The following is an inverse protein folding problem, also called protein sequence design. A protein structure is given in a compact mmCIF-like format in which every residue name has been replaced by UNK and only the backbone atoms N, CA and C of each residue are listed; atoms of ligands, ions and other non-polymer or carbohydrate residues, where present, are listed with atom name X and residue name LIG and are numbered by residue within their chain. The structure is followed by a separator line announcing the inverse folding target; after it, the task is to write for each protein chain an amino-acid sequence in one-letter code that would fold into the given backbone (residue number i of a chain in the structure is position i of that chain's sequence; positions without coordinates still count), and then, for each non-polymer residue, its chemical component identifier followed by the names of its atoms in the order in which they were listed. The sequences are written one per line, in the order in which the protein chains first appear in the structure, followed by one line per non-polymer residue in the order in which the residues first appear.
data_IF_597851267981
#
_entry.id   IF_597851267981
#
_cell.length_a   1.000
_cell.length_b   1.000
_cell.length_c   1.000
_cell.angle_alpha   90.00
_cell.angle_beta   90.00
_cell.angle_gamma   90.00
#
_symmetry.space_group_name_H-M   'P 1'
#
loop_
_entity.id
_entity.type
_entity.pdbx_description
1 polymer ?
#
# COMPACT_ATOMS: atom_id res chain seq x y z
N UNK A 1 -25.38 -20.00 15.86
CA UNK A 1 -25.62 -18.43 15.10
C UNK A 1 -24.21 -18.06 15.88
N UNK A 2 -23.93 -17.30 14.45
CA UNK A 2 -22.50 -16.78 14.47
C UNK A 2 -21.84 -15.94 15.78
N UNK A 3 -20.92 -16.36 16.69
CA UNK A 3 -20.41 -16.02 18.08
C UNK A 3 -20.80 -17.16 19.60
N UNK A 4 -20.96 -18.08 18.83
CA UNK A 4 -20.84 -19.25 20.05
C UNK A 4 -20.07 -19.06 21.39
N UNK A 5 -18.62 -18.47 20.72
CA UNK A 5 -17.66 -19.13 21.72
C UNK A 5 -17.46 -18.58 23.10
N UNK A 6 -17.54 -17.59 23.37
CA UNK A 6 -17.71 -16.83 24.48
C UNK A 6 -19.30 -16.29 25.30
N UNK A 7 -19.58 -17.24 26.00
CA UNK A 7 -20.59 -16.68 26.72
C UNK A 7 -20.49 -15.48 27.37
N UNK A 8 -20.85 -13.58 27.62
CA UNK A 8 -20.47 -12.89 27.80
C UNK A 8 -22.40 -12.59 29.14
N UNK A 9 -22.04 -12.30 29.97
CA UNK A 9 -23.20 -11.97 31.17
C UNK A 9 -23.47 -10.42 30.77
N UNK A 10 -24.92 -10.28 31.33
CA UNK A 10 -25.54 -8.50 31.22
C UNK A 10 -25.67 -7.96 32.26
N UNK A 11 -25.32 -6.96 32.90
CA UNK A 11 -25.29 -6.33 33.92
C UNK A 11 -26.00 -5.26 34.05
N UNK A 12 -27.36 -5.24 33.62
CA UNK A 12 -28.34 -4.35 33.22
C UNK A 12 -28.41 -3.18 34.11
N UNK A 13 -27.88 -3.19 35.63
CA UNK A 13 -27.62 -2.50 36.39
C UNK A 13 -27.06 -1.30 36.21
N UNK A 14 -25.75 -1.96 36.02
CA UNK A 14 -24.96 -1.05 35.62
C UNK A 14 -24.31 -0.86 34.10
N UNK A 15 -25.30 -1.45 33.29
CA UNK A 15 -24.76 -1.08 31.67
C UNK A 15 -23.47 -1.37 31.19
N UNK A 16 -23.32 -2.88 32.00
CA UNK A 16 -21.90 -3.37 31.41
C UNK A 16 -22.19 -4.93 30.96
N UNK A 17 -20.85 -5.38 30.20
CA UNK A 17 -21.09 -6.94 30.10
C UNK A 17 -19.77 -7.25 30.83
N UNK A 18 -19.91 -8.59 31.04
CA UNK A 18 -18.66 -9.56 31.90
C UNK A 18 -18.76 -11.05 31.34
N UNK A 19 -18.03 -11.39 31.71
CA UNK A 19 -17.44 -12.53 30.85
C UNK A 19 -16.86 -13.58 32.31
N UNK A 20 -17.08 -15.04 32.15
CA UNK A 20 -17.09 -16.07 32.89
C UNK A 20 -15.57 -16.42 33.40
N UNK A 21 -15.51 -16.33 34.56
CA UNK A 21 -13.89 -16.52 35.06
C UNK A 21 -13.72 -16.95 36.16
N UNK A 22 -13.34 -18.28 36.17
CA UNK A 22 -13.49 -19.32 37.24
C UNK A 22 -15.05 -19.51 37.46
N UNK A 23 -15.66 -19.66 38.66
CA UNK A 23 -16.63 -19.28 39.20
C UNK A 23 -17.44 -18.34 39.76
N UNK A 24 -16.63 -17.44 38.85
CA UNK A 24 -17.05 -15.41 38.77
C UNK A 24 -17.30 -14.33 37.75
N UNK A 25 -17.92 -13.86 37.67
CA UNK A 25 -17.90 -12.98 36.29
C UNK A 25 -16.99 -11.61 36.70
N UNK A 26 -16.33 -11.73 35.51
CA UNK A 26 -15.43 -10.36 35.70
C UNK A 26 -15.73 -9.78 34.67
N UNK A 27 -16.33 -8.45 35.28
CA UNK A 27 -16.83 -7.24 34.82
C UNK A 27 -15.73 -6.32 33.86
N UNK A 28 -14.52 -6.28 34.01
CA UNK A 28 -13.32 -5.53 33.72
C UNK A 28 -12.60 -6.37 32.33
N UNK A 29 -12.78 -7.33 31.65
CA UNK A 29 -12.54 -8.20 31.19
C UNK A 29 -13.17 -7.79 29.84
N UNK A 30 -12.45 -8.16 28.84
CA UNK A 30 -12.39 -7.89 27.42
C UNK A 30 -11.94 -8.14 26.76
N UNK A 31 -12.80 -8.26 25.75
CA UNK A 31 -12.05 -9.37 23.87
C UNK A 31 -12.31 -8.16 22.53
N UNK A 32 -11.37 -6.92 23.02
CA UNK A 32 -11.89 -6.27 21.91
C UNK A 32 -13.23 -6.25 21.17
N UNK A 33 -13.11 -6.41 19.68
CA UNK A 33 -14.00 -6.33 18.86
C UNK A 33 -15.16 -6.91 19.00
N UNK A 34 -15.26 -8.04 19.96
CA UNK A 34 -16.75 -9.24 20.65
C UNK A 34 -17.01 -8.28 21.58
N UNK A 35 -16.29 -8.04 22.42
CA UNK A 35 -17.12 -6.79 23.48
C UNK A 35 -17.64 -5.90 22.97
N UNK A 36 -17.20 -4.96 22.49
CA UNK A 36 -17.59 -4.26 21.46
C UNK A 36 -18.98 -4.59 20.57
N UNK A 37 -18.81 -5.63 19.66
CA UNK A 37 -20.27 -5.93 19.67
C UNK A 37 -21.07 -6.41 20.24
N UNK A 38 -20.90 -6.96 21.19
CA UNK A 38 -22.13 -7.50 22.26
C UNK A 38 -22.63 -6.30 23.25
N UNK A 39 -21.76 -4.89 23.23
CA UNK A 39 -22.36 -3.66 23.61
C UNK A 39 -23.58 -3.16 22.56
N UNK A 40 -23.43 -3.31 21.43
CA UNK A 40 -23.97 -2.95 20.54
C UNK A 40 -25.32 -3.74 19.99
N UNK A 41 -24.86 -4.85 20.09
CA UNK A 41 -26.18 -6.05 19.90
C UNK A 41 -27.13 -5.67 20.91
N UNK A 42 -26.57 -5.82 22.84
CA UNK A 42 -27.34 -5.94 23.54
C UNK A 42 -27.81 -3.81 23.86
N UNK A 43 -27.34 -3.27 22.91
CA UNK A 43 -28.21 -1.59 23.25
C UNK A 43 -29.21 -1.61 21.91
N UNK A 44 -29.20 -2.33 20.98
CA UNK A 44 -30.26 -2.73 19.47
C UNK A 44 -31.30 -3.46 20.31
N UNK A 45 -31.44 -4.17 21.51
CA UNK A 45 -32.07 -4.93 22.04
C UNK A 45 -32.76 -4.65 23.50
N UNK A 46 -32.24 -2.51 23.46
CA UNK A 46 -32.80 -1.96 24.34
C UNK A 46 -32.44 -2.68 26.04
N UNK A 47 -30.97 -3.15 25.96
CA UNK A 47 -30.80 -3.52 27.36
C UNK A 47 -29.82 -2.77 28.18
N UNK A 48 -29.39 -1.58 27.23
CA UNK A 48 -28.83 -0.27 27.54
C UNK A 48 -29.20 1.27 27.39
N UNK A 49 -29.06 1.72 28.56
CA UNK A 49 -29.18 3.18 28.00
C UNK A 49 -27.67 3.76 26.86
N UNK A 50 -28.30 4.91 26.28
CA UNK A 50 -27.64 5.38 25.23
C UNK A 50 -25.46 5.69 25.55
N UNK A 51 -25.79 6.40 26.59
CA UNK A 51 -24.55 7.12 27.54
C UNK A 51 -24.12 5.89 27.49
N UNK A 52 -24.31 4.76 27.86
CA UNK A 52 -23.21 3.72 27.94
C UNK A 52 -22.74 2.83 27.05
N UNK A 53 -22.93 3.16 26.13
CA UNK A 53 -22.28 2.75 24.64
C UNK A 53 -21.26 3.41 24.17
N UNK A 54 -21.32 4.68 24.57
CA UNK A 54 -20.33 6.14 23.86
C UNK A 54 -18.79 5.33 24.90
N UNK A 55 -19.17 5.43 26.10
CA UNK A 55 -17.68 5.09 26.54
C UNK A 55 -17.11 4.00 26.54
N UNK A 56 -17.47 2.90 25.69
CA UNK A 56 -16.97 1.51 25.67
C UNK A 56 -17.06 1.13 23.98
N UNK A 57 -17.35 2.02 22.92
CA UNK A 57 -17.22 2.15 22.02
C UNK A 57 -15.81 3.16 21.77
N UNK A 58 -15.21 3.33 22.10
CA UNK A 58 -14.35 3.55 22.57
C UNK A 58 -12.90 2.73 22.75
N UNK A 59 -12.44 1.43 20.92
CA UNK A 59 -11.49 1.32 21.31
C UNK A 59 -10.67 2.47 21.75
N UNK A 60 -9.83 2.70 22.78
CA UNK A 60 -8.81 2.48 23.40
C UNK A 60 -7.84 2.07 22.93
N UNK A 61 -7.28 2.18 22.15
CA UNK A 61 -6.11 1.79 20.99
C UNK A 61 -5.35 3.32 22.04
N UNK A 62 -4.61 1.99 23.41
CA UNK A 62 -3.59 3.19 23.87
C UNK A 62 -2.04 2.85 23.00
N UNK A 63 -2.46 3.07 21.93
CA UNK A 63 -1.18 3.42 21.21
C UNK A 63 -0.12 4.66 22.27
N UNK A 64 0.73 3.72 23.26
CA UNK A 64 1.23 4.10 24.09
C UNK A 64 1.53 5.98 23.42
N UNK A 65 2.18 6.97 24.26
CA UNK A 65 3.25 7.71 23.26
C UNK A 65 4.59 7.51 23.32
N UNK A 66 4.70 6.32 22.03
CA UNK A 66 5.90 6.16 21.22
C UNK A 66 6.23 7.45 20.54
N UNK A 67 6.82 8.30 20.90
CA UNK A 67 7.37 9.20 20.46
C UNK A 67 9.23 8.43 20.25
N UNK A 68 9.22 7.47 19.49
CA UNK A 68 10.20 7.04 18.91
C UNK A 68 11.60 7.80 19.31
N UNK A 69 11.19 9.13 19.19
CA UNK A 69 12.72 10.32 19.82
C UNK A 69 12.47 9.72 21.06
N UNK A 70 12.12 9.55 22.10
CA UNK A 70 12.35 9.75 23.64
C UNK A 70 12.94 8.37 23.89
N UNK A 71 12.58 7.20 23.41
CA UNK A 71 13.07 5.52 23.63
C UNK A 71 14.59 5.91 23.48
N UNK A 72 15.55 5.67 24.61
CA UNK A 72 16.82 5.15 24.43
C UNK A 72 17.12 4.09 23.15
N UNK A 73 17.77 4.49 22.48
CA UNK A 73 17.95 3.09 21.02
C UNK A 73 18.47 1.96 21.85
N UNK A 74 18.79 1.94 23.52
CA UNK A 74 18.95 -0.08 23.83
C UNK A 74 17.11 -0.43 23.79
N UNK A 75 16.71 0.35 24.11
CA UNK A 75 15.00 -0.29 24.28
C UNK A 75 14.55 -0.32 23.06
N UNK A 76 14.68 0.21 22.01
CA UNK A 76 13.77 -0.38 20.75
C UNK A 76 15.26 -1.82 20.32
N UNK A 77 16.47 -1.88 20.79
CA UNK A 77 17.50 -2.89 20.12
C UNK A 77 17.07 -3.88 21.75
N UNK A 78 16.13 -3.94 22.49
CA UNK A 78 15.67 -4.85 23.36
C UNK A 78 16.41 -4.45 24.70
N UNK A 79 16.00 -3.45 25.50
CA UNK A 79 16.19 -3.51 26.59
C UNK A 79 15.38 -2.97 27.83
N UNK A 80 14.71 -3.89 29.03
CA UNK A 80 13.96 -3.82 30.04
C UNK A 80 12.95 -3.02 30.06
N UNK A 81 11.75 -2.73 28.93
CA UNK A 81 10.40 -2.81 29.42
C UNK A 81 9.54 -3.82 28.47
N UNK A 82 8.58 -4.05 28.45
CA UNK A 82 7.94 -4.90 27.94
C UNK A 82 7.80 -5.03 26.20
N UNK A 83 8.51 -5.96 25.23
CA UNK A 83 8.97 -5.54 23.94
C UNK A 83 7.42 -5.37 23.38
N UNK A 84 7.61 -4.72 22.16
CA UNK A 84 6.04 -4.07 21.51
C UNK A 84 5.43 -5.57 20.86
N UNK A 85 6.59 -6.42 21.05
CA UNK A 85 5.59 -7.52 20.42
C UNK A 85 5.25 -8.74 22.01
N UNK A 86 5.38 -7.90 22.63
CA UNK A 86 4.73 -9.24 23.77
C UNK A 86 3.32 -9.85 23.49
N UNK A 87 2.75 -8.79 22.79
CA UNK A 87 1.17 -9.39 22.64
C UNK A 87 0.45 -9.76 21.00
N UNK A 88 1.97 -9.64 20.48
CA UNK A 88 1.77 -9.80 18.94
C UNK A 88 2.56 -10.32 18.62
N UNK A 89 2.72 -11.50 17.58
CA UNK A 89 3.87 -11.51 16.66
C UNK A 89 4.95 -11.27 16.35
N UNK A 90 5.87 -11.66 16.99
CA UNK A 90 7.06 -10.91 15.76
C UNK A 90 7.40 -10.79 14.76
N UNK A 91 7.95 -10.34 14.30
CA UNK A 91 8.13 -10.12 12.27
C UNK A 91 10.14 -10.96 12.50
N UNK A 92 9.67 -12.54 12.33
CA UNK A 92 10.74 -13.25 12.98
C UNK A 92 12.38 -13.11 12.22
N UNK A 93 11.63 -12.63 10.69
CA UNK A 93 13.20 -12.60 9.74
C UNK A 93 13.87 -11.10 10.15
N UNK A 94 12.93 -10.31 10.08
CA UNK A 94 12.83 -8.72 9.73
C UNK A 94 13.97 -8.12 11.04
N UNK A 95 13.77 -8.90 12.32
CA UNK A 95 14.48 -7.64 13.48
C UNK A 95 16.01 -8.15 13.27
N UNK A 96 16.29 -8.93 12.86
CA UNK A 96 17.44 -9.73 12.58
C UNK A 96 18.38 -9.40 11.47
N UNK A 97 17.78 -8.86 10.21
CA UNK A 97 18.34 -8.78 9.32
C UNK A 97 18.28 -7.19 8.53
N UNK A 98 17.35 -6.57 9.35
CA UNK A 98 17.08 -5.14 8.48
C UNK A 98 18.30 -4.04 8.52
N UNK A 99 19.16 -4.44 9.24
CA UNK A 99 20.77 -3.32 8.56
C UNK A 99 21.37 -4.07 7.58
N UNK A 100 21.17 -5.36 6.69
CA UNK A 100 21.83 -5.91 6.06
C UNK A 100 21.44 -5.43 4.63
N UNK A 101 21.69 -5.67 3.71
CA UNK A 101 21.82 -4.53 2.32
C UNK A 101 21.21 -5.45 1.08
N UNK A 102 21.43 -7.08 1.64
CA UNK A 102 20.98 -8.07 1.09
C UNK A 102 19.23 -7.95 1.22
N UNK A 103 19.17 -8.25 2.43
CA UNK A 103 17.41 -7.63 3.04
C UNK A 103 16.77 -6.61 2.76
N UNK A 104 17.33 -5.26 2.89
CA UNK A 104 16.55 -4.11 1.87
C UNK A 104 16.65 -4.12 0.67
N UNK A 105 17.14 -5.08 -0.30
CA UNK A 105 17.19 -5.15 -1.74
C UNK A 105 16.29 -6.07 -1.94
N UNK A 106 16.09 -7.33 -1.45
CA UNK A 106 15.61 -8.09 -1.08
C UNK A 106 13.81 -7.90 -1.12
N UNK A 107 13.41 -6.52 -0.28
CA UNK A 107 12.22 -6.42 -0.21
C UNK A 107 11.62 -5.41 -1.85
N UNK A 108 12.87 -4.68 -2.60
CA UNK A 108 12.18 -4.30 -4.08
C UNK A 108 11.11 -5.38 -4.64
N UNK A 109 11.58 -6.70 -4.38
CA UNK A 109 11.32 -7.46 -5.12
C UNK A 109 9.91 -8.35 -4.53
N UNK A 110 10.12 -8.54 -3.43
CA UNK A 110 9.43 -9.51 -2.22
C UNK A 110 9.04 -8.94 -1.20
N UNK A 111 8.88 -7.38 -0.87
CA UNK A 111 8.75 -7.16 -0.04
C UNK A 111 6.97 -6.08 -0.03
N UNK A 112 6.59 -5.70 0.68
CA UNK A 112 5.25 -4.33 0.84
C UNK A 112 5.10 -3.94 -0.43
N UNK A 113 6.36 -3.63 -1.40
CA UNK A 113 6.22 -2.73 -2.35
C UNK A 113 7.14 -3.14 -3.87
N UNK A 114 6.17 -4.51 -4.47
CA UNK A 114 7.30 -5.09 -5.32
C UNK A 114 6.92 -3.77 -7.15
N UNK A 115 6.13 -2.92 -6.44
CA UNK A 115 5.78 -2.09 -8.36
C UNK A 115 6.87 -1.15 -8.46
N UNK A 116 7.62 -0.41 -7.43
CA UNK A 116 8.86 0.32 -7.67
C UNK A 116 9.65 -0.14 -8.14
N UNK A 117 10.35 -1.11 -8.28
CA UNK A 117 11.30 -1.56 -8.64
C UNK A 117 11.42 -1.75 -10.79
N UNK A 118 12.32 -1.06 -11.23
CA UNK A 118 12.51 -1.06 -12.77
C UNK A 118 13.72 -1.89 -13.44
N UNK A 119 13.73 -2.34 -14.45
CA UNK A 119 14.79 -3.08 -15.05
C UNK A 119 15.40 -1.90 -15.90
N UNK A 120 16.46 -1.67 -16.08
CA UNK A 120 17.18 -0.31 -16.76
C UNK A 120 17.51 -0.27 -18.00
N UNK A 121 16.84 0.02 -18.93
CA UNK A 121 17.06 -0.14 -20.33
C UNK A 121 17.66 0.83 -21.29
N UNK A 122 18.09 2.43 -20.62
CA UNK A 122 18.96 3.33 -20.79
C UNK A 122 19.64 3.89 -19.77
N UNK A 123 20.07 3.48 -18.93
CA UNK A 123 21.09 4.39 -18.35
C UNK A 123 21.01 5.83 -17.98
N UNK A 124 21.38 6.10 -19.44
CA UNK A 124 21.42 7.80 -19.38
C UNK A 124 20.28 8.82 -19.68
N UNK A 125 19.26 8.05 -19.91
CA UNK A 125 17.91 8.46 -19.43
C UNK A 125 17.39 8.42 -17.91
N UNK A 126 17.63 7.21 -17.55
CA UNK A 126 16.91 6.68 -16.20
C UNK A 126 17.17 7.07 -15.01
N UNK A 127 18.58 6.93 -15.01
CA UNK A 127 19.94 7.21 -13.81
C UNK A 127 20.44 8.93 -13.89
N UNK A 128 20.31 9.26 -12.94
CA UNK A 128 20.45 10.67 -12.43
C UNK A 128 22.39 10.90 -13.34
N UNK A 129 22.73 11.68 -13.36
CA UNK A 129 23.95 11.91 -14.57
C UNK A 129 25.14 11.69 -13.17
N UNK A 130 24.89 12.29 -11.92
CA UNK A 130 26.16 11.60 -10.62
C UNK A 130 26.05 10.16 -10.54
N UNK A 131 24.60 9.59 -10.64
CA UNK A 131 25.20 8.01 -10.23
C UNK A 131 25.73 7.38 -10.92
N UNK A 132 24.95 7.84 -12.28
CA UNK A 132 25.94 6.99 -13.59
C UNK A 132 27.08 6.98 -13.68
N UNK A 133 27.81 8.51 -13.63
CA UNK A 133 29.40 8.91 -13.18
C UNK A 133 29.47 8.59 -12.19
N UNK A 134 29.24 7.99 -11.19
CA UNK A 134 29.66 7.21 -9.73
C UNK A 134 29.94 5.85 -10.18
N UNK A 135 28.99 5.32 -10.59
CA UNK A 135 29.28 3.84 -10.89
C UNK A 135 30.20 3.29 -12.49
N UNK A 136 30.19 4.18 -13.43
CA UNK A 136 31.55 4.08 -14.23
C UNK A 136 32.91 4.45 -13.70
N UNK A 137 33.07 5.80 -13.49
CA UNK A 137 34.12 6.43 -12.78
C UNK A 137 34.27 5.86 -11.28
N UNK A 138 34.18 5.88 -10.44
CA UNK A 138 34.25 5.48 -9.04
C UNK A 138 34.11 4.05 -9.14
N UNK A 139 33.06 3.28 -9.04
CA UNK A 139 33.11 2.05 -8.70
C UNK A 139 33.35 1.13 -9.66
N UNK A 140 33.72 1.65 -11.08
CA UNK A 140 34.81 0.85 -12.29
C UNK A 140 33.69 -0.37 -12.76
N UNK A 141 31.72 0.08 -12.25
CA UNK A 141 31.30 -1.40 -13.71
C UNK A 141 31.24 -0.67 -14.63
N UNK A 142 30.93 -1.72 -15.72
CA UNK A 142 30.86 -1.89 -17.02
C UNK A 142 29.02 -1.75 -16.80
N UNK A 143 28.86 -0.24 -16.73
CA UNK A 143 27.59 -0.35 -16.47
C UNK A 143 26.59 -0.65 -18.32
N UNK A 144 27.09 -0.19 -19.15
CA UNK A 144 26.58 -0.76 -20.91
C UNK A 144 26.48 -2.44 -20.50
N UNK A 145 27.19 -2.67 -20.43
CA UNK A 145 27.44 -4.38 -19.99
C UNK A 145 25.73 -4.74 -19.02
N UNK A 146 26.08 -4.58 -18.30
CA UNK A 146 25.09 -4.81 -16.78
C UNK A 146 23.41 -4.05 -17.48
N UNK A 147 23.61 -2.96 -18.35
CA UNK A 147 21.68 -2.99 -18.95
C UNK A 147 21.67 -4.39 -19.98
N UNK A 148 23.00 -4.22 -21.02
CA UNK A 148 22.65 -5.02 -22.02
C UNK A 148 22.19 -6.88 -21.33
N UNK A 149 22.57 -7.04 -20.70
CA UNK A 149 22.72 -8.29 -19.58
C UNK A 149 21.45 -8.35 -18.82
N UNK A 150 20.67 -7.03 -18.95
CA UNK A 150 19.42 -6.70 -18.14
C UNK A 150 19.82 -7.10 -16.51
N UNK A 151 20.69 -6.67 -15.87
CA UNK A 151 20.87 -6.66 -14.68
C UNK A 151 21.22 -5.49 -13.90
N UNK A 152 21.00 -4.60 -14.15
CA UNK A 152 20.97 -3.14 -13.39
C UNK A 152 19.44 -2.69 -13.65
N UNK A 153 19.10 -3.10 -11.85
CA UNK A 153 17.71 -2.14 -11.79
C UNK A 153 18.00 -1.34 -10.93
N UNK A 154 16.63 -0.09 -10.76
CA UNK A 154 16.69 0.81 -10.00
C UNK A 154 14.87 1.47 -9.30
N UNK A 155 15.00 1.83 -8.42
CA UNK A 155 14.00 2.33 -8.05
C UNK A 155 14.27 3.98 -8.09
N UNK A 156 12.87 4.74 -8.10
CA UNK A 156 12.88 6.12 -9.25
C UNK A 156 11.97 6.88 -7.91
N UNK A 157 12.13 8.00 -6.94
CA UNK A 157 11.42 8.67 -6.14
C UNK A 157 11.78 10.27 -6.82
N UNK A 158 12.02 10.38 -7.84
CA UNK A 158 12.03 11.67 -8.10
C UNK A 158 10.99 12.46 -8.17
N UNK A 159 9.47 11.75 -8.77
CA UNK A 159 8.60 12.73 -8.56
C UNK A 159 8.25 13.18 -7.00
N UNK A 160 8.55 12.90 -6.04
CA UNK A 160 8.53 13.12 -4.85
C UNK A 160 9.23 14.94 -4.83
N UNK A 161 9.95 15.43 -5.91
CA UNK A 161 10.77 16.71 -5.87
C UNK A 161 9.68 17.90 -6.51
N UNK A 162 8.44 17.50 -6.99
CA UNK A 162 7.47 18.37 -7.63
C UNK A 162 6.87 18.62 -5.50
N UNK A 163 6.65 18.23 -4.85
CA UNK A 163 5.63 18.39 -3.73
C UNK A 163 6.36 19.66 -3.12
N UNK A 164 5.87 20.83 -3.89
CA UNK A 164 6.01 22.34 -2.98
C UNK A 164 5.29 22.97 -2.16
N UNK A 165 5.97 22.26 -0.74
CA UNK A 165 5.84 22.65 0.29
C UNK A 165 6.90 21.97 1.49
N UNK A 166 7.49 23.28 1.91
CA UNK A 166 8.25 22.88 3.27
C UNK A 166 7.36 21.14 3.91
N UNK A 167 7.45 20.38 4.20
CA UNK A 167 6.98 19.12 5.22
C UNK A 167 6.59 19.93 6.75
N UNK A 168 6.50 20.77 7.16
CA UNK A 168 6.44 21.81 8.28
C UNK A 168 5.19 22.51 8.46
N UNK A 169 4.61 22.83 6.94
CA UNK A 169 3.26 23.67 7.04
C UNK A 169 2.26 22.23 7.11
N UNK A 170 1.46 21.81 7.83
CA UNK A 170 -0.09 20.70 7.67
C UNK A 170 -0.42 21.29 6.46
N UNK A 171 -0.34 20.94 5.65
CA UNK A 171 -1.42 20.87 4.35
C UNK A 171 -2.19 20.18 4.01
N UNK A 172 -4.11 20.80 4.36
CA UNK A 172 -4.04 22.04 4.59
C UNK A 172 -3.81 22.45 6.31
N UNK A 173 -3.45 23.72 6.36
CA UNK A 173 -3.28 23.78 7.42
C UNK A 173 -4.44 22.84 8.26
N UNK A 174 -4.17 22.60 9.61
CA UNK A 174 -5.36 22.26 10.80
C UNK A 174 -6.84 22.54 10.08
N UNK A 175 -7.79 21.83 10.02
CA UNK A 175 -8.75 22.40 9.59
C UNK A 175 -9.29 22.78 11.30
N UNK A 176 -8.59 22.43 12.46
CA UNK A 176 -9.04 23.06 13.75
C UNK A 176 -7.76 23.91 13.47
N UNK A 177 -8.11 25.37 13.69
CA UNK A 177 -7.23 26.51 14.23
C UNK A 177 -6.51 26.34 15.41
N UNK A 178 -7.35 25.56 16.50
CA UNK A 178 -6.74 25.71 18.05
C UNK A 178 -5.87 24.76 17.88
N UNK A 179 -4.93 23.95 17.06
CA UNK A 179 -4.26 22.96 17.23
C UNK A 179 -2.83 23.38 16.76
N UNK A 180 -1.87 24.13 17.65
CA UNK A 180 -0.64 24.66 17.22
C UNK A 180 0.12 24.06 16.45
N UNK A 181 0.51 24.48 15.51
CA UNK A 181 1.77 23.57 14.32
C UNK A 181 2.85 23.37 15.36
N UNK A 182 3.81 22.37 15.55
CA UNK A 182 4.85 22.00 16.22
C UNK A 182 6.16 22.66 15.61
N UNK A 183 6.34 24.39 15.51
CA UNK A 183 7.73 24.42 15.04
C UNK A 183 9.27 23.64 15.29
N UNK A 184 8.85 22.67 16.26
CA UNK A 184 10.33 21.57 16.18
C UNK A 184 10.04 20.41 16.05
N UNK A 185 8.90 19.72 15.17
CA UNK A 185 8.66 18.75 14.42
C UNK A 185 8.88 18.16 13.34
N UNK A 186 10.38 18.56 12.74
CA UNK A 186 10.29 18.46 11.40
C UNK A 186 10.70 17.07 10.62
N UNK A 187 9.73 16.96 9.68
CA UNK A 187 9.81 15.66 8.86
C UNK A 187 10.65 15.92 7.65
N UNK A 188 11.38 14.55 6.82
CA UNK A 188 12.08 14.49 5.97
C UNK A 188 11.49 13.75 4.77
N UNK A 189 11.24 13.80 3.53
CA UNK A 189 11.88 13.05 2.70
C UNK A 189 12.64 13.65 1.25
N UNK A 190 12.66 12.40 0.35
CA UNK A 190 14.17 12.37 -0.45
C UNK A 190 13.18 12.16 -1.82
N UNK A 191 13.74 13.11 -2.79
CA UNK A 191 13.38 12.74 -4.26
C UNK A 191 14.20 11.76 -4.86
N UNK A 192 14.19 10.42 -3.98
CA UNK A 192 15.76 9.63 -3.98
C UNK A 192 15.41 8.50 -5.24
N UNK A 193 16.82 8.27 -5.31
CA UNK A 193 17.27 6.96 -6.49
C UNK A 193 18.28 6.17 -5.66
N UNK A 194 17.65 4.53 -6.39
CA UNK A 194 18.53 3.57 -5.49
C UNK A 194 18.87 2.59 -6.45
N UNK A 195 20.00 2.46 -7.40
CA UNK A 195 20.58 1.86 -8.27
C UNK A 195 21.06 0.18 -7.68
N UNK A 196 21.08 -1.32 -7.89
CA UNK A 196 20.62 -2.25 -7.79
C UNK A 196 21.69 -3.30 -9.04
N UNK A 197 22.35 -4.25 -8.47
CA UNK A 197 23.12 -5.18 -9.55
C UNK A 197 22.38 -6.45 -9.49
N UNK A 198 21.58 -6.89 -10.38
CA UNK A 198 21.17 -8.70 -10.42
C UNK A 198 22.22 -9.39 -10.11
N UNK A 199 22.79 -10.30 -9.80
CA UNK A 199 23.67 -11.91 -9.20
C UNK A 199 23.87 -12.20 -10.85
N UNK A 200 24.63 -12.14 -11.15
CA UNK A 200 24.91 -12.98 -12.71
C UNK A 200 25.06 -14.62 -12.55
N UNK A 201 25.07 -15.77 -11.23
CA UNK A 201 24.32 -17.09 -11.13
C UNK A 201 23.00 -17.24 -11.54
N UNK A 202 22.62 -16.80 -10.48
CA UNK A 202 21.15 -17.44 -10.46
C UNK A 202 20.12 -16.55 -10.61
N UNK A 203 20.39 -15.34 -10.67
CA UNK A 203 19.18 -14.27 -10.79
C UNK A 203 18.28 -13.88 -9.55
N UNK A 204 18.77 -14.78 -8.51
CA UNK A 204 17.70 -14.40 -7.41
C UNK A 204 17.93 -13.56 -6.00
N UNK A 205 19.44 -12.52 -6.11
CA UNK A 205 19.56 -11.91 -5.17
C UNK A 205 20.08 -10.47 -6.13
N UNK A 206 19.78 -9.51 -5.13
CA UNK A 206 20.59 -8.45 -5.79
C UNK A 206 21.59 -7.61 -4.57
N UNK A 207 22.48 -6.62 -5.11
CA UNK A 207 23.17 -5.76 -4.70
C UNK A 207 22.71 -4.45 -4.93
N UNK A 208 22.91 -3.79 -3.38
CA UNK A 208 22.57 -2.24 -4.25
C UNK A 208 24.17 -1.98 -4.27
N UNK A 209 24.05 -0.83 -5.11
CA UNK A 209 25.40 -0.28 -5.99
C UNK A 209 25.53 1.20 -5.33
N UNK A 210 24.48 2.01 -5.29
CA UNK A 210 24.09 3.48 -5.39
C UNK A 210 22.97 3.63 -4.48
N UNK A 211 22.83 4.85 -3.97
CA UNK A 211 22.18 5.60 -3.38
C UNK A 211 22.84 7.09 -3.52
N UNK A 212 21.01 7.64 -4.37
CA UNK A 212 21.30 9.29 -4.36
C UNK A 212 20.18 10.24 -3.99
N UNK A 213 19.84 10.70 -2.57
CA UNK A 213 19.11 11.42 -2.14
C UNK A 213 18.21 12.19 -2.60
N UNK A 214 18.77 12.95 -3.25
CA UNK A 214 18.55 14.48 -4.44
C UNK A 214 18.63 13.84 -5.74
N UNK A 215 17.70 13.31 -6.17
CA UNK A 215 18.07 12.29 -7.37
C UNK A 215 17.81 13.18 -8.64
N UNK A 216 17.31 14.71 -8.58
CA UNK A 216 16.75 15.63 -9.22
C UNK A 216 17.92 16.53 -9.42
N UNK A 217 19.14 16.77 -8.18
CA UNK A 217 20.37 17.14 -8.48
C UNK A 217 21.40 16.94 -8.70
N UNK A 218 22.09 17.44 -10.41
CA UNK A 218 23.20 16.88 -10.89
C UNK A 218 24.03 16.55 -10.17
N UNK A 219 24.44 17.01 -9.11
CA UNK A 219 26.25 17.03 -8.92
C UNK A 219 25.50 16.42 -7.08
N UNK A 220 24.88 16.10 -6.91
CA UNK A 220 24.32 15.66 -5.31
C UNK A 220 25.38 14.09 -4.99
N UNK A 221 25.52 14.18 -3.60
CA UNK A 221 26.40 13.38 -3.23
C UNK A 221 25.72 12.10 -3.48
N UNK A 222 26.31 10.93 -3.92
CA UNK A 222 25.89 9.28 -4.35
C UNK A 222 26.94 8.73 -3.07
N UNK A 223 26.12 8.03 -2.68
CA UNK A 223 26.39 6.55 -1.42
C UNK A 223 26.47 5.37 -1.58
N UNK A 224 27.60 5.23 -1.24
CA UNK A 224 27.51 3.84 -1.59
C UNK A 224 27.97 2.94 -0.60
N UNK A 225 28.34 1.23 -0.06
CA UNK A 225 28.53 1.08 1.11
C UNK A 225 30.04 1.19 1.44
N UNK A 226 31.19 1.48 0.35
CA UNK A 226 32.67 1.59 0.34
C UNK A 226 33.07 3.09 0.03
N UNK A 227 32.07 3.86 -0.13
CA UNK A 227 32.20 5.31 -0.25
C UNK A 227 31.78 6.17 1.01
N UNK A 228 30.77 5.35 2.11
CA UNK A 228 30.59 6.09 3.26
C UNK A 228 31.66 6.09 4.19
N UNK A 229 31.48 7.15 4.80
CA UNK A 229 32.78 7.13 6.33
C UNK A 229 32.43 6.50 6.83
N UNK A 230 31.38 5.91 7.13
CA UNK A 230 30.53 4.97 8.29
C UNK A 230 29.82 4.36 7.92
N UNK A 231 29.52 2.63 8.70
CA UNK A 231 28.29 2.14 8.81
C UNK A 231 27.01 2.97 9.41
N UNK A 232 27.24 3.85 9.90
CA UNK A 232 26.09 4.80 10.30
C UNK A 232 25.49 5.60 9.26
N UNK A 233 26.52 6.00 8.47
CA UNK A 233 25.86 6.95 7.52
C UNK A 233 25.49 5.89 5.85
N UNK A 234 26.39 5.11 5.74
CA UNK A 234 25.49 4.18 4.73
C UNK A 234 23.79 3.54 5.36
N UNK A 235 23.83 3.28 6.65
CA UNK A 235 22.55 2.94 6.84
C UNK A 235 21.60 4.01 7.11
N UNK A 236 22.07 5.42 6.97
CA UNK A 236 21.04 6.32 7.12
C UNK A 236 21.01 6.97 5.69
N UNK A 237 21.34 6.64 4.79
CA UNK A 237 21.32 6.74 2.91
C UNK A 237 20.11 5.85 2.86
N UNK A 238 20.16 4.02 3.51
CA UNK A 238 19.82 3.23 3.58
C UNK A 238 17.50 3.58 3.92
N UNK A 239 18.11 4.35 5.18
CA UNK A 239 16.62 4.60 5.69
C UNK A 239 16.06 5.79 4.98
N UNK A 240 16.68 7.13 4.62
CA UNK A 240 16.25 7.74 3.92
C UNK A 240 15.81 7.31 2.46
N UNK A 241 15.97 6.46 1.87
CA UNK A 241 15.78 5.97 0.55
C UNK A 241 14.32 4.96 1.27
N UNK A 242 14.61 4.32 2.27
CA UNK A 242 13.34 3.64 2.69
C UNK A 242 12.38 4.36 3.13
N UNK A 243 12.46 5.35 3.53
CA UNK A 243 11.27 6.72 3.92
C UNK A 243 10.59 7.11 2.41
N UNK A 244 11.56 7.19 1.48
CA UNK A 244 10.57 7.68 0.20
C UNK A 244 9.82 6.40 -0.34
N UNK A 245 10.38 5.29 -0.31
CA UNK A 245 9.98 4.43 -0.87
C UNK A 245 8.55 3.84 -0.04
N UNK A 246 8.33 4.21 1.11
CA UNK A 246 7.56 3.39 2.23
C UNK A 246 6.10 4.53 2.23
N UNK A 247 6.81 6.01 1.96
CA UNK A 247 5.87 6.65 1.76
C UNK A 247 4.99 6.72 -0.07
N UNK A 248 5.96 6.19 -1.02
CA UNK A 248 4.95 6.15 -2.29
C UNK A 248 4.27 4.27 -2.09
N UNK A 249 4.64 3.34 -1.63
CA UNK A 249 4.20 1.86 -0.78
C UNK A 249 2.67 2.50 -0.74
N UNK A 250 2.15 2.94 0.69
CA UNK A 250 1.30 3.10 1.10
C UNK A 250 0.24 3.99 0.61
N UNK A 251 0.96 5.49 0.14
CA UNK A 251 0.22 6.49 -0.63
C UNK A 251 -0.31 5.78 -1.67
N UNK A 252 0.29 5.75 -2.78
CA UNK A 252 -0.02 5.32 -4.11
C UNK A 252 -0.14 3.36 -4.55
N UNK A 253 0.72 3.19 -4.42
CA UNK A 253 1.02 1.09 -4.70
C UNK A 253 -0.23 0.78 -3.44
N UNK A 254 -0.49 1.10 -2.59
CA UNK A 254 -1.61 0.70 -1.51
C UNK A 254 -2.27 0.99 -1.88
N UNK A 255 -2.38 2.67 -1.02
CA UNK A 255 -4.26 3.45 -0.98
C UNK A 255 -4.86 3.85 -2.10
N UNK A 256 -4.14 4.25 -3.10
CA UNK A 256 -4.46 4.61 -4.12
C UNK A 256 -4.45 3.34 -5.30
N UNK A 257 -3.86 2.73 -5.89
CA UNK A 257 -4.19 1.74 -7.15
C UNK A 257 -5.05 0.69 -6.20
N UNK A 258 -5.19 0.09 -5.03
CA UNK A 258 -6.21 -0.78 -4.75
C UNK A 258 -7.16 -0.35 -4.04
N UNK A 259 -7.49 0.68 -3.20
CA UNK A 259 -8.68 1.63 -2.51
C UNK A 259 -9.66 2.22 -3.01
N UNK A 260 -9.14 3.65 -3.34
CA UNK A 260 -9.38 5.20 -3.80
C UNK A 260 -9.48 4.90 -5.16
N UNK A 261 -8.45 4.36 -5.81
CA UNK A 261 -9.14 4.13 -7.70
C UNK A 261 -10.02 2.93 -7.85
N UNK A 262 -10.41 2.39 -7.09
CA UNK A 262 -10.91 1.34 -7.32
C UNK A 262 -12.52 1.72 -6.58
N UNK A 263 -12.35 2.86 -6.16
CA UNK A 263 -13.85 2.77 -5.14
C UNK A 263 -14.86 3.56 -6.24
N UNK A 264 -14.40 4.47 -7.40
CA UNK A 264 -15.10 5.42 -8.27
C UNK A 264 -15.94 4.18 -9.26
N UNK A 265 -15.03 2.96 -9.01
CA UNK A 265 -15.73 1.66 -10.32
C UNK A 265 -17.10 0.66 -9.50
N UNK A 266 -16.59 0.86 -8.20
CA UNK A 266 -17.43 -0.06 -7.39
C UNK A 266 -18.55 0.78 -7.61
N UNK A 267 -18.71 2.16 -7.47
CA UNK A 267 -20.11 3.16 -7.73
C UNK A 267 -20.45 2.80 -9.22
N UNK A 268 -19.78 3.06 -10.10
CA UNK A 268 -20.26 2.55 -11.03
C UNK A 268 -21.10 1.14 -11.33
N UNK A 269 -20.02 -0.17 -11.25
CA UNK A 269 -20.76 -1.18 -10.97
C UNK A 269 -21.83 -1.14 -10.00
N UNK A 270 -22.08 -0.63 -8.82
CA UNK A 270 -23.34 -0.55 -8.20
C UNK A 270 -24.86 0.49 -9.23
N UNK A 271 -24.10 1.14 -9.65
CA UNK A 271 -25.34 2.27 -10.26
C UNK A 271 -25.97 1.49 -11.77
N UNK A 272 -25.05 0.32 -12.41
CA UNK A 272 -25.70 0.18 -13.66
C UNK A 272 -25.82 -1.29 -13.43
N UNK A 273 -24.69 -1.80 -12.87
CA UNK A 273 -24.92 -3.40 -12.91
C UNK A 273 -26.17 -4.10 -11.91
N UNK A 274 -25.70 -3.39 -10.78
CA UNK A 274 -26.59 -4.38 -9.51
C UNK A 274 -28.37 -4.00 -9.53
N UNK A 275 -28.20 -2.39 -9.52
CA UNK A 275 -29.29 -1.35 -9.96
C UNK A 275 -30.44 -2.04 -11.08
N UNK A 276 -29.88 -2.63 -11.91
CA UNK A 276 -30.72 -3.62 -12.95
C UNK A 276 -30.81 -5.06 -12.60
N UNK A 277 -30.39 -5.55 -11.62
CA UNK A 277 -30.27 -6.80 -11.56
C UNK A 277 -29.56 -7.67 -12.29
N UNK A 278 -28.39 -7.29 -12.83
CA UNK A 278 -27.65 -7.68 -14.08
C UNK A 278 -27.10 -8.94 -13.76
N UNK A 279 -27.06 -10.08 -14.65
CA UNK A 279 -25.88 -11.63 -14.20
C UNK A 279 -24.48 -11.13 -13.73
N UNK A 280 -23.70 -9.54 -14.23
CA UNK A 280 -22.72 -10.21 -13.25
C UNK A 280 -22.32 -9.18 -12.30
N UNK A 281 -23.57 -8.91 -11.89
CA UNK A 281 -23.79 -8.46 -9.93
C UNK A 281 -23.16 -10.02 -9.47
N UNK A 282 -23.38 -11.42 -9.80
CA UNK A 282 -22.64 -12.38 -8.85
C UNK A 282 -21.19 -12.47 -9.12
N UNK A 283 -20.56 -11.63 -10.20
CA UNK A 283 -19.21 -12.03 -9.87
C UNK A 283 -18.35 -10.44 -9.34
N UNK A 284 -19.44 -9.45 -9.69
CA UNK A 284 -19.06 -8.39 -8.86
C UNK A 284 -18.99 -7.76 -7.25
N UNK A 285 -20.34 -8.73 -6.61
CA UNK A 285 -20.56 -8.98 -5.18
C UNK A 285 -19.64 -8.95 -4.78
N UNK A 286 -18.51 -10.12 -4.50
CA UNK A 286 -17.76 -10.66 -4.00
C UNK A 286 -16.69 -9.43 -3.55
N UNK A 287 -16.49 -8.83 -4.97
CA UNK A 287 -15.72 -8.04 -5.33
C UNK A 287 -15.57 -6.27 -4.63
N UNK A 288 -16.92 -6.36 -5.39
CA UNK A 288 -17.37 -4.87 -4.29
C UNK A 288 -17.21 -4.73 -3.10
N UNK A 289 -17.32 -5.83 -1.88
CA UNK A 289 -17.86 -5.91 -0.52
C UNK A 289 -16.65 -5.21 0.45
N UNK A 290 -17.14 -4.50 0.88
CA UNK A 290 -16.25 -3.74 2.38
C UNK A 290 -15.83 -2.87 2.13
N UNK A 291 -15.58 -2.46 0.37
CA UNK A 291 -14.66 -1.35 -0.45
C UNK A 291 -14.77 0.25 0.17
N UNK A 292 -15.96 0.05 0.07
CA UNK A 292 -16.92 0.96 -0.16
C UNK A 292 -16.52 1.79 1.89
N UNK A 293 -17.07 0.96 2.45
CA UNK A 293 -16.93 1.17 3.99
C UNK A 293 -15.52 1.40 4.61
N UNK A 294 -14.52 0.69 4.03
CA UNK A 294 -13.18 0.71 4.31
C UNK A 294 -12.40 2.14 3.58
N UNK A 295 -12.85 2.40 2.36
CA UNK A 295 -12.24 3.67 2.02
C UNK A 295 -13.00 4.52 2.69
N UNK A 296 -14.69 4.49 3.41
CA UNK A 296 -15.05 5.78 4.38
C UNK A 296 -13.85 5.91 5.71
N UNK A 297 -14.02 4.61 6.31
CA UNK A 297 -12.87 4.22 7.10
C UNK A 297 -11.79 4.86 6.91
N UNK A 298 -11.09 5.01 5.82
CA UNK A 298 -10.14 5.34 5.37
C UNK A 298 -9.34 7.18 5.54
N UNK A 299 -10.74 7.50 4.77
CA UNK A 299 -11.39 9.50 4.58
C UNK A 299 -11.08 9.59 6.43
N UNK A 300 -11.91 8.85 7.17
CA UNK A 300 -12.09 9.72 9.09
C UNK A 300 -11.09 9.37 9.24
N UNK A 301 -10.42 8.10 8.82
CA UNK A 301 -8.94 7.94 9.84
C UNK A 301 -7.60 8.67 9.18
N UNK A 302 -7.42 8.38 8.43
CA UNK A 302 -5.99 8.74 7.40
C UNK A 302 -6.21 10.33 7.42
N UNK A 303 -7.03 10.71 6.89
CA UNK A 303 -7.20 11.98 6.33
C UNK A 303 -8.22 13.27 7.03
N UNK A 304 -8.63 12.79 7.60
CA UNK A 304 -9.74 14.22 8.69
C UNK A 304 -9.70 13.15 10.15
N UNK A 305 -9.30 12.99 10.72
CA UNK A 305 -9.45 12.01 12.05
C UNK A 305 -9.03 13.63 12.88
N UNK A 306 -9.89 13.79 14.23
CA UNK A 306 -9.64 14.92 15.47
C UNK A 306 -8.92 14.16 16.32
N UNK A 307 -8.28 14.85 16.44
CA UNK A 307 -7.64 16.11 16.65
C UNK A 307 -6.74 16.71 15.17
N UNK A 308 -6.05 15.08 14.72
CA UNK A 308 -5.65 15.56 13.56
C UNK A 308 -5.39 14.04 13.01
N UNK A 309 -5.42 13.99 11.36
CA UNK A 309 -5.05 13.09 10.14
C UNK A 309 -3.93 12.30 10.74
N UNK A 310 -3.91 11.09 10.45
CA UNK A 310 -3.04 9.80 10.94
C UNK A 310 -1.23 10.37 9.74
N UNK A 311 -2.22 11.02 8.44
CA UNK A 311 -0.85 11.50 7.44
C UNK A 311 -0.22 12.25 8.17
N UNK A 312 -0.80 13.00 8.80
CA UNK A 312 -0.01 14.53 9.25
C UNK A 312 0.60 13.65 10.36
N UNK A 313 0.61 13.20 11.38
CA UNK A 313 0.93 12.45 12.65
C UNK A 313 2.18 11.78 12.58
N UNK A 314 2.06 10.82 11.28
CA UNK A 314 3.14 9.50 10.94
C UNK A 314 4.08 9.89 9.93
N UNK A 315 3.44 10.05 8.87
CA UNK A 315 4.41 10.41 7.67
C UNK A 315 5.21 11.47 7.24
N UNK A 316 6.16 11.66 6.63
CA UNK A 316 6.88 12.60 6.12
C UNK A 316 6.14 13.74 4.80
N UNK A 317 5.19 12.91 4.55
CA UNK A 317 4.66 13.96 3.25
C UNK A 317 3.45 15.34 4.14
N UNK A 318 2.93 14.41 4.93
CA UNK A 318 1.61 14.98 5.62
C UNK A 318 0.53 14.93 4.26
N UNK A 319 -0.29 15.05 4.62
CA UNK A 319 -2.28 14.63 4.28
C UNK A 319 -2.41 15.65 2.98
N UNK A 320 -1.88 16.24 2.70
CA UNK A 320 -1.76 17.72 1.08
C UNK A 320 -1.23 17.28 0.09
N UNK A 321 0.43 17.05 0.52
CA UNK A 321 0.95 16.56 -0.33
C UNK A 321 0.31 15.09 -0.63
N UNK A 322 0.19 14.21 0.13
CA UNK A 322 -0.42 12.98 0.03
C UNK A 322 -1.52 12.88 -1.37
N UNK A 323 -2.32 13.75 -1.13
CA UNK A 323 -3.45 14.24 -1.51
C UNK A 323 -3.38 14.82 -2.61
N UNK A 324 -1.86 15.24 -3.51
CA UNK A 324 -1.52 16.08 -4.76
C UNK A 324 -0.72 15.33 -5.23
N UNK A 325 -0.19 14.16 -5.07
CA UNK A 325 0.51 12.81 -5.41
C UNK A 325 -0.81 12.16 -6.01
N UNK A 326 -1.43 11.87 -4.97
CA UNK A 326 -2.80 10.84 -5.25
C UNK A 326 -3.47 10.97 -6.74
N UNK A 327 -3.90 12.47 -6.66
CA UNK A 327 -4.64 13.41 -7.54
C UNK A 327 -3.56 13.27 -9.22
N UNK A 328 -2.19 13.58 -8.95
CA UNK A 328 -1.03 13.46 -9.89
C UNK A 328 -1.29 12.09 -10.78
N UNK A 329 -1.43 10.71 -10.00
CA UNK A 329 -1.02 9.62 -9.96
C UNK A 329 -2.39 9.35 -10.64
N UNK A 330 -3.32 9.65 -10.09
CA UNK A 330 -5.04 9.68 -10.88
C UNK A 330 -4.50 10.08 -12.63
N UNK A 331 -4.23 10.97 -12.52
CA UNK A 331 -4.43 11.80 -14.03
C UNK A 331 -3.38 11.63 -14.83
N UNK A 332 -2.68 10.06 -14.53
CA UNK A 332 -1.60 10.03 -15.42
C UNK A 332 -1.96 8.03 -15.40
N UNK A 333 -3.20 7.91 -14.91
CA UNK A 333 -3.69 6.27 -14.61
C UNK A 333 -3.97 5.59 -16.23
N UNK A 334 -3.78 4.70 -16.52
CA UNK A 334 -4.17 3.99 -17.46
C UNK A 334 -4.61 2.59 -16.99
N UNK A 335 -5.75 2.31 -17.28
CA UNK A 335 -6.66 1.17 -16.57
C UNK A 335 -5.64 -0.08 -17.21
N UNK A 336 -5.00 0.13 -18.67
CA UNK A 336 -4.74 -1.83 -18.90
C UNK A 336 -3.04 -1.21 -18.81
N UNK A 337 -2.76 -0.50 -18.83
CA UNK A 337 -1.03 -0.44 -17.86
C UNK A 337 -1.07 -0.52 -16.70
N UNK A 338 -1.25 -0.36 -15.76
CA UNK A 338 -1.75 -0.29 -14.28
C UNK A 338 -2.46 -1.49 -13.83
N UNK A 339 -3.65 -1.99 -14.39
CA UNK A 339 -4.74 -2.81 -13.54
C UNK A 339 -4.04 -4.07 -14.37
N UNK A 340 -3.57 -4.32 -15.73
CA UNK A 340 -3.04 -5.32 -16.19
C UNK A 340 -1.54 -6.07 -15.70
N UNK A 341 -1.86 -7.05 -15.66
CA UNK A 341 -0.22 -7.24 -14.90
C UNK A 341 1.10 -7.62 -15.58
N UNK A 342 1.02 -8.03 -16.49
CA UNK A 342 1.70 -8.22 -17.70
C UNK A 342 2.21 -7.15 -17.89
N UNK A 343 0.84 -6.17 -18.77
CA UNK A 343 1.26 -4.99 -19.21
C UNK A 343 2.46 -3.82 -17.97
N UNK A 344 1.87 -4.01 -17.16
CA UNK A 344 2.31 -3.39 -15.30
C UNK A 344 3.46 -3.75 -15.64
N UNK A 345 3.90 -4.94 -15.51
CA UNK A 345 5.19 -5.42 -15.47
C UNK A 345 6.27 -4.99 -16.29
N UNK A 346 5.95 -5.30 -17.74
CA UNK A 346 6.53 -4.77 -18.89
C UNK A 346 6.67 -3.28 -19.12
N UNK A 347 5.80 -2.41 -18.72
CA UNK A 347 6.09 -1.20 -18.46
C UNK A 347 7.39 -0.46 -17.97
N UNK A 348 7.89 -1.92 -16.75
CA UNK A 348 8.65 -1.65 -15.80
C UNK A 348 10.22 -2.67 -16.21
N UNK A 349 9.99 -2.76 -17.59
CA UNK A 349 10.74 -3.61 -18.23
C UNK A 349 10.98 -5.00 -17.82
N UNK A 350 10.71 -5.51 -17.53
CA UNK A 350 10.26 -6.90 -16.93
C UNK A 350 9.15 -7.75 -17.94
N UNK A 351 9.34 -7.70 -19.24
CA UNK A 351 9.32 -8.79 -20.24
C UNK A 351 9.49 -10.39 -19.79
N UNK A 352 8.86 -11.33 -21.01
CA UNK A 352 8.60 -11.98 -20.72
C UNK A 352 10.17 -12.37 -21.01
N UNK A 353 11.19 -11.77 -21.61
CA UNK A 353 12.65 -12.58 -21.81
C UNK A 353 13.37 -11.74 -20.67
N UNK A 354 13.24 -11.41 -19.38
CA UNK A 354 13.72 -11.35 -18.29
C UNK A 354 13.45 -12.29 -17.43
N UNK A 355 14.50 -13.07 -16.89
CA UNK A 355 14.56 -14.21 -15.56
C UNK A 355 15.02 -13.46 -14.71
N UNK A 356 14.14 -13.43 -13.47
CA UNK A 356 14.24 -12.80 -12.55
C UNK A 356 13.70 -13.54 -11.45
N UNK A 357 13.97 -15.00 -10.99
CA UNK A 357 14.09 -16.01 -10.38
C UNK A 357 13.25 -15.25 -8.87
N UNK A 358 14.44 -14.61 -8.32
CA UNK A 358 14.10 -13.97 -7.43
C UNK A 358 12.96 -13.30 -6.84
N UNK A 359 11.85 -12.94 -7.98
CA UNK A 359 10.87 -11.89 -7.91
C UNK A 359 9.56 -12.35 -7.60
N UNK A 360 9.33 -13.15 -6.45
CA UNK A 360 8.14 -13.72 -6.04
C UNK A 360 6.51 -12.89 -6.17
N UNK A 361 6.29 -11.73 -6.05
CA UNK A 361 5.39 -11.16 -6.58
C UNK A 361 5.18 -10.88 -7.94
N UNK A 362 5.58 -11.26 -9.48
CA UNK A 362 5.69 -11.37 -10.46
C UNK A 362 5.51 -13.02 -10.94
N UNK A 363 6.21 -13.95 -9.99
CA UNK A 363 6.00 -15.29 -10.64
C UNK A 363 4.97 -15.68 -9.58
N UNK A 364 4.19 -15.56 -8.70
CA UNK A 364 3.30 -15.76 -7.86
C UNK A 364 1.92 -14.74 -8.41
N UNK A 365 2.41 -13.83 -9.21
CA UNK A 365 1.37 -13.29 -9.36
C UNK A 365 0.81 -13.30 -11.26
N UNK A 366 1.31 -14.03 -11.93
CA UNK A 366 1.10 -14.58 -12.75
C UNK A 366 0.87 -15.49 -13.17
N UNK A 367 1.09 -16.58 -12.06
CA UNK A 367 0.15 -17.57 -11.72
C UNK A 367 -0.94 -17.37 -11.16
N UNK A 368 -1.14 -16.50 -10.61
CA UNK A 368 -2.67 -15.88 -9.86
C UNK A 368 -3.20 -15.48 -11.52
N UNK A 369 -2.74 -13.99 -12.34
CA UNK A 369 -3.05 -13.67 -13.66
C UNK A 369 -3.81 -14.72 -14.38
N UNK A 370 -3.03 -15.98 -14.48
CA UNK A 370 -3.47 -16.72 -15.77
C UNK A 370 -4.97 -17.52 -15.25
N UNK A 371 -5.20 -18.08 -13.93
CA UNK A 371 -6.29 -18.77 -13.28
C UNK A 371 -7.39 -17.34 -13.14
N UNK A 372 -6.94 -16.32 -12.64
CA UNK A 372 -8.09 -15.24 -13.11
C UNK A 372 -8.46 -14.94 -14.38
N UNK A 373 -7.08 -15.08 -15.03
CA UNK A 373 -8.07 -15.25 -17.32
C UNK A 373 -8.77 -16.53 -17.67
N UNK A 374 -8.79 -17.50 -16.76
CA UNK A 374 -9.41 -18.94 -17.65
C UNK A 374 -10.62 -18.24 -16.72
N UNK A 375 -10.68 -18.21 -15.53
CA UNK A 375 -12.21 -18.07 -14.55
C UNK A 375 -12.74 -16.85 -14.91
N UNK A 376 -12.37 -15.64 -15.70
CA UNK A 376 -13.25 -14.67 -16.20
C UNK A 376 -13.86 -14.66 -17.39
N UNK A 377 -13.20 -15.55 -18.40
CA UNK A 377 -12.83 -16.22 -19.76
C UNK A 377 -14.68 -17.10 -19.95
N UNK A 378 -14.67 -18.09 -18.72
CA UNK A 378 -15.54 -18.92 -18.27
C UNK A 378 -16.72 -18.04 -17.88
N UNK A 379 -16.57 -17.23 -17.40
CA UNK A 379 -17.69 -16.19 -16.34
C UNK A 379 -18.00 -15.55 -17.87
N UNK A 380 -17.83 -15.09 -18.28
CA UNK A 380 -18.28 -14.33 -19.40
C UNK A 380 -19.34 -15.08 -20.39
N UNK A 381 -18.17 -16.53 -20.63
CA UNK A 381 -19.02 -17.34 -22.30
C UNK A 381 -20.37 -18.08 -21.12
N UNK A 382 -20.32 -18.18 -19.91
CA UNK A 382 -21.82 -18.48 -19.16
C UNK A 382 -22.25 -17.40 -19.33
N UNK A 383 -22.47 -16.07 -19.46
CA UNK A 383 -23.17 -15.15 -19.15
C UNK A 383 -23.92 -14.68 -20.57
N UNK A 384 -22.80 -14.76 -21.55
CA UNK A 384 -23.20 -14.18 -23.39
C UNK A 384 -22.75 -15.15 -24.02
N UNK A 385 -23.70 -15.86 -24.72
CA UNK A 385 -23.24 -16.36 -25.83
C UNK A 385 -22.29 -16.26 -26.94
N UNK A 386 -22.37 -14.75 -27.48
CA UNK A 386 -21.91 -14.27 -28.79
C UNK A 386 -21.38 -13.03 -28.37
N UNK A 387 -20.32 -12.23 -29.29
CA UNK A 387 -20.22 -10.54 -29.14
C UNK A 387 -21.18 -9.97 -28.93
N UNK A 388 -22.21 -10.01 -29.98
CA UNK A 388 -22.85 -9.43 -30.23
C UNK A 388 -24.22 -9.48 -29.36
N UNK A 389 -24.40 -10.16 -28.20
CA UNK A 389 -25.11 -10.47 -27.15
C UNK A 389 -24.17 -9.30 -25.95
N UNK A 390 -23.10 -9.18 -26.12
CA UNK A 390 -22.15 -8.63 -25.00
C UNK A 390 -22.40 -6.58 -25.92
N UNK A 391 -22.21 -6.39 -27.38
CA UNK A 391 -22.14 -5.39 -27.87
C UNK A 391 -23.91 -4.57 -27.36
N UNK A 392 -24.76 -5.72 -27.61
CA UNK A 392 -26.04 -5.29 -27.57
C UNK A 392 -26.80 -4.54 -26.18
N UNK A 393 -25.71 -4.98 -25.18
CA UNK A 393 -26.48 -5.04 -23.57
C UNK A 393 -26.25 -3.57 -23.31
N UNK A 394 -27.39 -2.98 -23.19
CA UNK A 394 -27.02 -1.65 -22.59
C UNK A 394 -27.03 -1.23 -21.10
N UNK A 395 -26.96 -2.14 -20.27
CA UNK A 395 -26.82 -2.15 -19.03
C UNK A 395 -25.04 -2.47 -18.95
N UNK A 396 -24.43 -3.35 -19.43
CA UNK A 396 -22.78 -3.13 -19.33
C UNK A 396 -22.30 -1.91 -20.39
N UNK A 397 -23.05 -1.05 -21.30
CA UNK A 397 -22.63 -0.12 -22.46
C UNK A 397 -22.68 0.98 -20.81
N UNK A 398 -23.96 0.84 -20.49
CA UNK A 398 -23.84 1.98 -19.36
C UNK A 398 -23.21 2.11 -18.44
N UNK A 399 -22.73 1.08 -17.94
CA UNK A 399 -21.55 0.76 -17.13
C UNK A 399 -20.03 1.57 -17.83
N UNK A 400 -19.71 0.53 -19.02
CA UNK A 400 -18.32 1.05 -19.40
C UNK A 400 -18.51 2.41 -19.61
N UNK A 401 -19.45 3.36 -20.44
CA UNK A 401 -19.28 4.54 -20.31
C UNK A 401 -19.30 5.59 -18.81
N UNK A 402 -20.13 5.31 -17.84
CA UNK A 402 -19.63 5.41 -16.68
C UNK A 402 -18.33 5.39 -16.01
N UNK A 403 -17.54 4.40 -16.26
CA UNK A 403 -16.11 4.06 -15.98
C UNK A 403 -15.43 5.07 -16.56
N UNK A 404 -15.97 5.62 -18.08
CA UNK A 404 -15.09 6.51 -18.81
C UNK A 404 -15.23 7.53 -18.57
N UNK A 405 -16.14 8.22 -17.97
CA UNK A 405 -16.70 9.52 -17.94
C UNK A 405 -15.69 10.51 -16.70
N UNK A 406 -15.58 11.61 -17.24
CA UNK A 406 -14.59 12.49 -16.94
C UNK A 406 -15.58 13.05 -15.76
N UNK A 407 -16.95 13.13 -15.82
CA UNK A 407 -18.11 13.51 -14.79
C UNK A 407 -18.42 12.51 -13.30
N UNK A 408 -17.88 11.15 -13.74
CA UNK A 408 -18.24 9.73 -13.17
C UNK A 408 -16.72 9.27 -12.75
N UNK A 409 -16.71 7.92 -12.77
CA UNK A 409 -15.84 7.19 -12.50
C UNK A 409 -14.33 7.90 -13.16
N UNK A 410 -14.56 8.19 -14.39
CA UNK A 410 -12.99 8.67 -14.60
C UNK A 410 -12.11 8.03 -15.03
N UNK A 411 -11.59 6.68 -15.45
CA UNK A 411 -11.23 5.62 -15.23
C UNK A 411 -9.95 5.78 -16.36
N UNK A 412 -9.22 6.56 -16.72
CA UNK A 412 -8.13 7.19 -17.79
C UNK A 412 -7.76 5.18 -18.44
N UNK A 413 -8.07 5.38 -19.67
CA UNK A 413 -7.78 4.10 -20.27
C UNK A 413 -9.43 3.31 -20.23
N UNK A 414 -10.20 3.20 -19.95
CA UNK A 414 -10.89 2.75 -19.87
C UNK A 414 -11.75 2.34 -21.16
N UNK A 415 -12.43 1.25 -21.56
CA UNK A 415 -13.28 1.72 -22.83
C UNK A 415 -14.48 2.05 -22.68
N UNK A 416 -14.77 3.12 -23.14
CA UNK A 416 -16.55 3.43 -23.50
C UNK A 416 -17.33 2.84 -23.64
N UNK A 417 -16.99 1.60 -24.32
CA UNK A 417 -17.64 0.94 -24.70
C UNK A 417 -16.88 -0.62 -25.03
N UNK A 418 -17.47 -1.85 -24.39
CA UNK A 418 -17.22 -3.04 -24.56
C UNK A 418 -18.17 -3.79 -25.37
N UNK A 419 -17.41 -4.45 -26.84
CA UNK A 419 -18.07 -4.88 -27.80
C UNK A 419 -18.42 -6.25 -28.09
N UNK A 420 -17.17 -6.95 -26.83
CA UNK A 420 -17.07 -8.27 -27.36
C UNK A 420 -16.80 -8.48 -26.24
N UNK A 421 -16.60 -10.26 -25.54
CA UNK A 421 -16.78 -10.95 -25.04
C UNK A 421 -15.07 -10.78 -24.18
N UNK A 422 -14.25 -11.16 -25.29
CA UNK A 422 -12.84 -11.44 -25.00
C UNK A 422 -12.15 -9.80 -24.24
N UNK A 423 -12.62 -8.69 -24.82
CA UNK A 423 -12.87 -6.84 -23.98
C UNK A 423 -13.25 -7.54 -22.10
N UNK A 424 -14.46 -8.21 -22.49
CA UNK A 424 -15.39 -7.81 -21.18
C UNK A 424 -14.19 -8.99 -19.91
N UNK A 425 -14.09 -10.17 -20.56
CA UNK A 425 -13.26 -11.46 -19.83
C UNK A 425 -11.82 -10.44 -19.28
N UNK A 426 -11.01 -9.62 -20.28
CA UNK A 426 -9.71 -8.89 -19.46
C UNK A 426 -10.34 -7.32 -18.72
N UNK A 427 -11.41 -7.10 -18.96
CA UNK A 427 -11.34 -5.80 -18.12
C UNK A 427 -12.13 -6.58 -16.53
N UNK A 428 -12.59 -7.54 -16.40
CA UNK A 428 -12.76 -8.69 -15.49
C UNK A 428 -11.57 -9.31 -14.64
N UNK A 429 -10.83 -9.65 -15.25
CA UNK A 429 -9.68 -10.21 -14.81
C UNK A 429 -8.24 -9.02 -14.56
N UNK A 430 -8.82 -8.16 -15.37
CA UNK A 430 -7.71 -6.84 -14.43
C UNK A 430 -8.54 -6.15 -12.93
N UNK A 431 -9.92 -6.27 -12.58
CA UNK A 431 -10.13 -5.81 -11.93
C UNK A 431 -10.10 -6.59 -10.60
N UNK A 432 -10.29 -8.04 -10.92
CA UNK A 432 -10.29 -8.83 -9.77
C UNK A 432 -8.88 -9.05 -9.22
N UNK A 433 -7.55 -8.72 -10.11
CA UNK A 433 -6.42 -8.57 -10.34
C UNK A 433 -6.10 -7.64 -8.84
N UNK A 434 -6.63 -6.33 -9.38
CA UNK A 434 -6.33 -5.26 -8.27
C UNK A 434 -6.82 -5.38 -7.28
N UNK A 435 -7.83 -6.18 -7.01
CA UNK A 435 -8.74 -6.22 -5.57
C UNK A 435 -8.38 -7.46 -4.93
N UNK A 436 -7.69 -8.66 -5.51
CA UNK A 436 -7.28 -9.76 -4.69
C UNK A 436 -5.68 -9.90 -4.94
N UNK A 437 -4.77 -9.69 -6.09
CA UNK A 437 -3.62 -10.32 -5.93
C UNK A 437 -3.17 -9.23 -5.59
N UNK A 438 -3.10 -7.96 -6.33
CA UNK A 438 -2.45 -6.81 -5.62
C UNK A 438 -2.54 -6.08 -4.18
N UNK A 439 -3.95 -6.12 -3.98
CA UNK A 439 -4.55 -5.64 -2.66
C UNK A 439 -3.33 -6.23 -1.87
N UNK A 440 -3.57 -7.65 -2.07
CA UNK A 440 -3.01 -8.81 -1.27
C UNK A 440 -0.93 -8.55 -0.77
N UNK A 441 -0.60 -8.19 -2.35
CA UNK A 441 0.42 -8.58 -2.11
C UNK A 441 1.64 -6.89 -1.04
N UNK A 442 0.27 -5.61 -1.51
CA UNK A 442 0.71 -4.77 -0.65
C UNK A 442 0.17 -4.30 0.59
N UNK A 443 -0.46 -4.99 0.91
CA UNK A 443 -1.17 -4.27 2.55
C UNK A 443 -0.72 -5.90 3.10
N UNK A 444 -0.95 -7.17 3.03
CA UNK A 444 -0.49 -8.29 3.75
C UNK A 444 0.46 -8.06 4.37
N UNK A 445 1.73 -7.85 3.96
CA UNK A 445 3.11 -7.96 3.75
C UNK A 445 3.18 -6.71 5.14
N UNK A 446 2.81 -5.81 4.97
CA UNK A 446 2.79 -4.44 5.80
C UNK A 446 3.24 -4.90 7.16
N UNK A 447 2.79 -5.84 8.02
CA UNK A 447 2.43 -6.21 9.27
C UNK A 447 4.59 -7.00 9.38
N UNK A 448 4.57 -7.64 8.67
CA UNK A 448 5.84 -8.50 8.42
C UNK A 448 7.27 -7.35 7.86
N UNK A 449 7.12 -6.27 6.94
CA UNK A 449 8.09 -5.50 6.98
C UNK A 449 7.94 -3.48 7.41
N UNK A 450 6.74 -3.08 8.06
CA UNK A 450 6.49 -1.90 8.11
C UNK A 450 6.51 -1.91 10.01
N UNK A 451 6.11 -2.80 10.42
CA UNK A 451 5.74 -2.84 12.05
C UNK A 451 6.95 -2.64 12.80
N UNK A 452 8.39 -3.01 12.11
CA UNK A 452 9.90 -2.88 12.88
C UNK A 452 10.12 -1.70 12.04
N UNK A 453 9.75 -0.40 12.66
CA UNK A 453 10.48 0.91 11.85
C UNK A 453 11.23 1.14 11.48
N UNK A 454 12.25 0.89 11.97
CA UNK A 454 13.79 0.99 11.75
C UNK A 454 14.36 0.39 10.55
N UNK A 455 13.54 -0.65 9.74
CA UNK A 455 13.33 -1.32 8.26
C UNK A 455 12.69 0.02 7.51
N UNK A 456 11.18 0.54 7.42
CA UNK A 456 10.40 1.37 6.60
C UNK A 456 10.24 2.20 7.50
N UNK A 457 10.64 3.37 8.07
CA UNK A 457 10.30 4.05 8.76
C UNK A 457 9.21 4.94 7.69
N UNK A 458 7.98 5.62 7.90
CA UNK A 458 7.13 5.93 7.19
C UNK A 458 7.22 7.98 7.38
N UNK A 459 8.44 8.04 8.38
CA UNK A 459 8.51 9.51 9.09
C UNK A 459 9.97 9.70 9.27
N UNK A 460 10.69 10.52 9.09
CA UNK A 460 12.09 10.67 9.56
C UNK A 460 12.96 12.21 9.90
#
# INVERSE_FOLDING_TARGET
SRFSNYKYEVDRVNCRIGYAEHDSINWKRSYGAKTAFAYIYEHEQGSFGGTSIEGELYFRLICGKLSYAQISPTRILGGLLPNPFQLVPRPSRLIETYMEDSEQARQYLSGPNPCSIRLCTDATKQLPTSMLRFLEEQQKLDVPALVAEKRLLFADYRELAELNINPHNSYPPSLNPDIPVDEKNFRYFNPAVIAFALDDKDRTEMEILAIQLRGTEEDAPVYSKETCSSEAEWFMAKVMVANSEANMHEFIHHLCETHLFFEGQVVAIHNNIRNNNHPLWDFFEPLTKDTLFMNWTARNTLFTFKPRAFTDEFTSLGTGQIAQLMQKKWKSYDFFTNAHLPNELASRGFDDNVELPGYLFREDGLKLWDALGEFTTNFVDEVYATDADVADDFVLQGWAKEMADPGSANVGGFPSKIEDKATLALVLQCMWWLCSGLHAAVNNTQYDYVSFTPNRPLSV
#
